data_IF_987559477162
#
_entry.id   IF_987559477162
#
_cell.length_a   1.000
_cell.length_b   1.000
_cell.length_c   1.000
_cell.angle_alpha   90.00
_cell.angle_beta   90.00
_cell.angle_gamma   90.00
#
_symmetry.space_group_name_H-M   'P 1'
#
loop_
_entity.id
_entity.type
_entity.pdbx_description
1 polymer ?
#
# COMPACT_ATOMS: atom_id res chain seq x y z
N UNK A 1 -35.35 -8.70 -30.14
CA UNK A 1 -34.06 -7.51 -29.41
C UNK A 1 -33.07 -8.22 -28.36
N UNK A 2 -33.69 -8.56 -27.17
CA UNK A 2 -32.68 -9.50 -26.52
C UNK A 2 -31.93 -10.84 -26.71
N UNK A 3 -32.61 -11.30 -27.31
CA UNK A 3 -31.86 -12.78 -27.95
C UNK A 3 -30.88 -12.36 -29.12
N UNK A 4 -30.88 -11.24 -29.94
CA UNK A 4 -29.69 -10.85 -30.87
C UNK A 4 -28.56 -10.27 -29.77
N UNK A 5 -28.97 -9.58 -29.05
CA UNK A 5 -27.92 -9.48 -27.87
C UNK A 5 -27.07 -10.02 -27.60
N UNK A 6 -27.83 -11.18 -26.67
CA UNK A 6 -27.10 -12.62 -26.60
C UNK A 6 -26.07 -12.82 -27.93
N UNK A 7 -26.60 -13.05 -28.47
CA UNK A 7 -25.63 -13.87 -30.06
C UNK A 7 -25.00 -13.18 -30.14
N UNK A 8 -24.30 -11.34 -30.30
CA UNK A 8 -23.30 -10.82 -30.36
C UNK A 8 -22.23 -10.95 -29.25
N UNK A 9 -23.09 -11.14 -27.87
CA UNK A 9 -21.91 -11.78 -26.95
C UNK A 9 -21.42 -13.25 -26.70
N UNK A 10 -21.77 -13.90 -27.34
CA UNK A 10 -21.36 -15.32 -27.71
C UNK A 10 -20.21 -15.39 -28.69
N UNK A 11 -20.82 -14.63 -29.96
CA UNK A 11 -20.23 -14.44 -30.98
C UNK A 11 -18.96 -13.45 -30.65
N UNK A 12 -18.63 -12.95 -30.17
CA UNK A 12 -17.71 -11.74 -29.01
C UNK A 12 -17.25 -12.91 -28.75
N UNK A 13 -17.28 -13.57 -27.84
CA UNK A 13 -16.67 -14.83 -26.57
C UNK A 13 -16.21 -15.20 -27.36
N UNK A 14 -16.50 -16.17 -28.71
CA UNK A 14 -15.80 -17.00 -29.31
C UNK A 14 -14.43 -16.50 -30.16
N UNK A 15 -14.68 -15.08 -30.38
CA UNK A 15 -13.04 -14.40 -31.20
C UNK A 15 -12.65 -14.29 -30.40
N UNK A 16 -12.40 -14.57 -28.72
CA UNK A 16 -11.51 -14.41 -27.45
C UNK A 16 -11.13 -16.16 -27.59
N UNK A 17 -10.58 -16.98 -28.48
CA UNK A 17 -9.84 -17.73 -28.41
C UNK A 17 -8.59 -17.19 -27.56
N UNK A 18 -8.33 -17.91 -26.33
CA UNK A 18 -7.10 -18.47 -25.23
C UNK A 18 -6.84 -19.36 -26.01
N UNK A 19 -5.63 -19.40 -26.93
CA UNK A 19 -5.01 -21.02 -27.22
C UNK A 19 -4.23 -21.35 -25.97
N UNK A 20 -4.79 -22.13 -25.63
CA UNK A 20 -4.05 -22.86 -24.89
C UNK A 20 -2.57 -24.15 -25.83
N UNK A 21 -1.66 -23.04 -25.73
CA UNK A 21 -0.97 -24.12 -26.36
C UNK A 21 0.23 -24.63 -25.07
N UNK A 22 0.13 -25.44 -24.47
CA UNK A 22 0.91 -26.80 -23.83
C UNK A 22 1.89 -26.75 -24.84
N UNK A 23 2.57 -25.98 -24.39
CA UNK A 23 4.65 -26.34 -24.81
C UNK A 23 5.20 -25.61 -24.65
N UNK A 24 5.79 -25.61 -23.81
CA UNK A 24 7.39 -25.40 -23.59
C UNK A 24 7.43 -24.13 -21.96
N UNK A 25 8.47 -24.49 -21.47
CA UNK A 25 9.04 -23.96 -19.90
C UNK A 25 9.53 -22.66 -20.00
N UNK A 26 8.60 -21.62 -20.60
CA UNK A 26 9.23 -20.41 -20.53
C UNK A 26 9.34 -20.20 -19.03
N UNK A 27 10.56 -19.46 -19.05
CA UNK A 27 11.27 -19.20 -17.63
C UNK A 27 10.17 -18.00 -17.51
N UNK A 28 9.37 -18.51 -15.89
CA UNK A 28 9.18 -17.03 -15.28
C UNK A 28 9.66 -15.99 -15.69
N UNK A 29 10.09 -15.19 -16.67
CA UNK A 29 10.29 -13.49 -16.65
C UNK A 29 9.15 -12.74 -15.67
N UNK A 30 9.76 -12.72 -14.79
CA UNK A 30 9.07 -11.55 -14.02
C UNK A 30 8.90 -10.47 -14.79
N UNK A 31 7.43 -10.49 -15.50
CA UNK A 31 6.94 -9.19 -15.74
C UNK A 31 7.14 -7.98 -14.41
N UNK A 32 8.23 -7.03 -14.65
CA UNK A 32 7.75 -5.75 -13.95
C UNK A 32 6.41 -6.22 -13.25
N UNK A 33 5.80 -5.98 -11.94
CA UNK A 33 5.00 -5.44 -11.33
C UNK A 33 4.14 -4.12 -11.87
N UNK A 34 3.62 -3.90 -12.74
CA UNK A 34 2.72 -2.90 -13.28
C UNK A 34 2.09 -2.23 -12.59
N UNK A 35 2.15 -2.90 -10.92
CA UNK A 35 1.02 -1.85 -10.17
C UNK A 35 1.23 -1.44 -9.33
N UNK A 36 2.66 -0.75 -9.89
CA UNK A 36 3.27 -0.01 -8.46
C UNK A 36 2.81 1.24 -8.24
N UNK A 37 2.31 1.52 -7.20
CA UNK A 37 1.31 2.79 -6.90
C UNK A 37 2.01 3.89 -6.14
N UNK A 38 2.31 5.09 -6.99
CA UNK A 38 2.66 6.58 -6.11
C UNK A 38 1.98 7.14 -5.21
N UNK A 39 1.88 8.06 -4.36
CA UNK A 39 1.48 8.79 -3.62
C UNK A 39 0.79 9.84 -4.21
N UNK A 40 0.65 9.93 -5.81
CA UNK A 40 0.31 10.92 -6.33
C UNK A 40 -1.07 11.25 -6.78
N UNK A 41 -1.91 12.16 -6.64
CA UNK A 41 -3.07 11.77 -7.06
C UNK A 41 -3.87 13.14 -7.69
N UNK A 42 -4.53 13.50 -8.39
CA UNK A 42 -5.36 14.38 -8.85
C UNK A 42 -6.61 14.39 -8.27
N UNK A 43 -6.71 15.15 -7.31
CA UNK A 43 -7.52 15.50 -6.29
C UNK A 43 -8.83 15.78 -6.80
N UNK A 44 -8.76 16.78 -8.22
CA UNK A 44 -9.93 17.33 -8.42
C UNK A 44 -10.78 16.31 -9.43
N UNK A 45 -10.55 15.35 -9.76
CA UNK A 45 -10.97 14.51 -10.59
C UNK A 45 -11.34 13.35 -9.65
N UNK A 46 -11.23 13.40 -8.70
CA UNK A 46 -11.87 12.80 -7.61
C UNK A 46 -13.19 12.99 -7.00
N UNK A 47 -14.21 12.32 -7.34
CA UNK A 47 -15.81 12.71 -6.82
C UNK A 47 -16.22 11.74 -5.67
N UNK A 48 -16.90 12.39 -4.83
CA UNK A 48 -18.00 11.86 -3.92
C UNK A 48 -17.05 11.15 -2.24
N UNK A 49 -15.94 11.25 -2.35
CA UNK A 49 -14.99 10.33 -1.53
C UNK A 49 -14.37 11.48 0.06
N UNK A 50 -15.27 12.82 0.03
CA UNK A 50 -15.01 13.75 1.18
C UNK A 50 -15.26 13.20 2.25
N UNK A 51 -16.44 12.63 2.33
CA UNK A 51 -16.70 11.90 3.50
C UNK A 51 -16.23 10.66 4.36
N UNK A 52 -15.53 10.07 3.25
CA UNK A 52 -14.66 9.14 3.46
C UNK A 52 -13.09 9.43 4.26
N UNK A 53 -12.37 10.51 3.28
CA UNK A 53 -11.15 11.42 3.53
C UNK A 53 -11.66 11.83 5.10
N UNK A 54 -12.46 12.19 5.13
CA UNK A 54 -12.78 13.05 6.36
C UNK A 54 -12.73 12.07 8.30
N UNK A 55 -12.99 10.77 7.21
CA UNK A 55 -13.69 9.46 8.81
C UNK A 55 -12.29 9.08 9.10
N UNK A 56 -11.53 8.74 7.94
CA UNK A 56 -10.16 8.30 7.77
C UNK A 56 -9.20 8.99 8.75
N UNK A 57 -9.14 10.64 8.22
CA UNK A 57 -8.52 11.58 8.94
C UNK A 57 -9.05 11.81 10.61
N UNK A 58 -10.37 11.67 10.48
CA UNK A 58 -10.43 11.48 11.94
C UNK A 58 -10.17 10.41 12.96
N UNK A 59 -9.99 9.37 12.48
CA UNK A 59 -9.57 7.83 13.33
C UNK A 59 -8.09 8.39 13.56
N UNK A 60 -7.65 8.56 12.71
CA UNK A 60 -5.68 8.76 12.44
C UNK A 60 -5.60 9.99 13.19
N UNK A 61 -6.50 10.46 13.77
CA UNK A 61 -6.24 11.91 14.38
C UNK A 61 -6.66 11.40 16.00
N UNK A 62 -7.15 10.85 16.26
CA UNK A 62 -8.12 9.99 17.46
C UNK A 62 -7.45 9.26 17.93
N UNK A 63 -6.07 9.51 18.92
CA UNK A 63 -5.16 8.94 19.64
C UNK A 63 -4.96 9.30 20.86
N UNK A 64 -6.26 8.38 21.19
CA UNK A 64 -6.55 8.49 22.99
C UNK A 64 -5.56 8.04 24.02
N UNK A 65 -4.27 7.41 23.77
CA UNK A 65 -2.95 7.75 24.42
C UNK A 65 -1.60 7.57 23.61
N UNK A 66 -1.09 8.69 24.13
CA UNK A 66 0.10 9.57 23.79
C UNK A 66 1.35 8.00 23.15
N UNK A 67 0.94 6.78 23.53
CA UNK A 67 1.69 6.08 23.64
C UNK A 67 1.61 4.70 22.18
N UNK A 68 0.34 5.02 21.86
CA UNK A 68 -0.26 4.03 20.93
C UNK A 68 -0.07 4.04 19.84
N UNK A 69 0.71 3.21 18.96
CA UNK A 69 0.61 3.46 17.19
C UNK A 69 -0.77 3.29 16.50
N UNK A 70 -1.01 4.08 15.66
CA UNK A 70 -2.16 4.14 15.01
C UNK A 70 -2.26 2.96 13.96
N UNK A 71 -2.98 1.77 13.61
CA UNK A 71 -2.64 1.32 12.38
C UNK A 71 -4.80 1.12 12.01
N UNK A 72 -4.63 1.74 10.44
CA UNK A 72 -5.99 2.07 10.02
C UNK A 72 -6.19 1.29 8.78
N UNK A 73 -6.58 0.27 8.54
CA UNK A 73 -6.84 -0.70 7.39
C UNK A 73 -7.86 -0.04 6.66
N UNK A 74 -8.09 0.15 5.65
CA UNK A 74 -9.06 0.44 4.36
C UNK A 74 -9.29 -0.82 3.53
N UNK A 75 -10.00 -1.68 4.06
CA UNK A 75 -10.40 -2.99 3.36
C UNK A 75 -11.41 -2.51 2.58
N UNK A 76 -11.56 -3.37 1.45
CA UNK A 76 -13.17 -2.95 0.55
C UNK A 76 -12.72 -4.24 -1.04
N UNK A 77 -13.76 -4.48 -2.29
CA UNK A 77 -13.00 -5.00 -3.20
C UNK A 77 -12.34 -4.21 -4.17
N UNK A 78 -11.56 -5.03 -5.21
CA UNK A 78 -10.97 -4.19 -5.98
C UNK A 78 -11.95 -3.36 -6.86
N UNK A 79 -10.52 -2.36 -6.95
CA UNK A 79 -11.35 -1.07 -7.86
C UNK A 79 -12.22 -0.47 -7.05
N UNK A 80 -12.28 -0.28 -5.83
CA UNK A 80 -13.84 0.44 -5.25
C UNK A 80 -12.75 1.82 -5.24
N UNK A 81 -11.61 1.93 -4.91
CA UNK A 81 -10.47 2.83 -4.93
C UNK A 81 -10.13 3.17 -3.62
N UNK A 82 -9.60 1.67 -2.90
CA UNK A 82 -8.92 2.38 -1.68
C UNK A 82 -7.59 2.85 -1.81
N UNK A 83 -6.70 2.76 -2.94
CA UNK A 83 -5.46 3.16 -3.31
C UNK A 83 -6.06 4.81 -3.08
N UNK A 84 -6.77 5.30 -4.01
CA UNK A 84 -7.29 6.82 -4.15
C UNK A 84 -7.51 7.02 -3.20
N UNK A 85 -8.83 6.60 -1.92
CA UNK A 85 -8.66 7.27 -0.69
C UNK A 85 -7.67 7.15 0.47
N UNK A 86 -6.48 6.53 -0.03
CA UNK A 86 -5.20 6.30 0.84
C UNK A 86 -4.42 7.35 0.64
N UNK A 87 -4.42 8.14 -0.84
CA UNK A 87 -3.40 9.11 -1.65
C UNK A 87 -4.00 10.25 -1.47
N UNK A 88 -5.66 10.30 -0.75
CA UNK A 88 -6.38 11.75 -0.82
C UNK A 88 -5.76 12.16 0.89
N UNK A 89 -5.77 10.46 1.70
CA UNK A 89 -5.81 11.53 3.05
C UNK A 89 -4.23 11.58 3.24
N UNK A 90 -3.32 11.01 2.70
CA UNK A 90 -1.55 11.08 2.56
C UNK A 90 -1.23 12.72 2.22
N UNK A 91 -1.68 13.09 1.31
CA UNK A 91 -1.54 14.10 0.94
C UNK A 91 -2.23 15.39 1.51
N UNK A 92 -3.11 14.79 2.53
CA UNK A 92 -3.78 16.11 3.16
C UNK A 92 -2.82 16.95 4.21
N UNK A 93 -3.48 18.03 3.65
CA UNK A 93 -2.62 19.42 4.79
C UNK A 93 -2.53 18.89 6.27
N UNK A 94 -3.14 18.36 6.91
CA UNK A 94 -3.07 18.04 8.64
C UNK A 94 -2.05 16.85 8.46
N UNK A 95 -1.14 16.27 7.54
CA UNK A 95 0.19 15.81 7.61
C UNK A 95 1.31 16.56 7.19
N UNK A 96 1.34 17.79 6.53
CA UNK A 96 2.12 18.82 6.35
C UNK A 96 3.64 18.74 7.81
N UNK A 97 2.97 18.59 8.97
CA UNK A 97 3.56 19.00 10.37
C UNK A 97 4.31 17.70 10.26
N UNK A 98 4.48 16.64 10.02
CA UNK A 98 5.17 14.97 10.14
C UNK A 98 6.29 15.22 9.48
N UNK A 99 7.13 14.73 10.54
CA UNK A 99 8.29 14.57 10.03
C UNK A 99 8.78 13.71 8.74
N UNK A 100 8.11 12.75 8.32
CA UNK A 100 8.08 11.66 7.07
C UNK A 100 6.76 10.89 6.86
N UNK A 101 6.87 11.21 5.86
CA UNK A 101 5.44 10.50 5.14
C UNK A 101 6.35 9.87 4.12
N UNK A 102 5.38 8.73 4.60
CA UNK A 102 6.09 7.19 3.49
C UNK A 102 5.20 6.48 2.75
N UNK A 103 5.36 6.32 1.31
CA UNK A 103 4.37 5.82 0.48
C UNK A 103 5.44 4.15 0.25
N UNK A 104 4.77 2.95 0.90
CA UNK A 104 5.44 1.85 -0.01
C UNK A 104 4.18 1.02 -0.29
N UNK A 105 4.29 1.22 -1.81
CA UNK A 105 3.90 -0.17 -2.39
C UNK A 105 3.84 -1.74 -1.95
N UNK A 106 3.35 -2.42 -0.80
CA UNK A 106 3.29 -3.80 -0.91
C UNK A 106 2.98 -4.62 -2.29
N UNK A 107 4.40 -4.97 -2.86
CA UNK A 107 4.29 -6.44 -3.74
C UNK A 107 3.39 -7.55 -3.67
N UNK A 108 3.23 -8.34 -4.65
CA UNK A 108 2.93 -9.76 -4.28
C UNK A 108 3.13 -10.82 -3.77
N UNK A 109 4.79 -10.36 -3.94
CA UNK A 109 5.35 -11.26 -3.31
C UNK A 109 5.72 -10.38 -1.96
N UNK A 110 5.20 -10.75 -0.65
CA UNK A 110 5.37 -10.04 0.46
C UNK A 110 6.96 -10.59 0.88
N UNK A 111 7.85 -8.98 1.14
CA UNK A 111 9.01 -9.23 1.30
C UNK A 111 9.41 -8.34 2.94
N UNK A 112 9.73 -8.53 4.07
CA UNK A 112 10.03 -7.29 5.04
C UNK A 112 11.09 -6.70 4.75
N UNK A 113 12.40 -6.74 4.09
CA UNK A 113 13.44 -6.39 3.66
C UNK A 113 12.98 -5.49 2.66
N UNK A 114 12.37 -5.48 1.52
CA UNK A 114 11.84 -4.77 0.85
C UNK A 114 11.49 -3.55 1.09
N UNK A 115 10.23 -3.59 2.16
CA UNK A 115 9.39 -2.59 2.80
C UNK A 115 9.92 -1.89 3.54
N UNK A 116 11.37 -2.64 4.11
CA UNK A 116 12.29 -1.87 5.29
C UNK A 116 12.78 -0.81 4.59
N UNK A 117 13.65 -1.43 3.92
CA UNK A 117 14.59 -0.16 2.65
C UNK A 117 13.59 0.50 1.47
N UNK A 118 12.57 0.34 1.48
CA UNK A 118 11.77 1.26 0.93
C UNK A 118 11.01 2.19 1.81
N UNK A 119 11.16 2.33 2.94
CA UNK A 119 10.94 3.04 4.16
C UNK A 119 12.24 4.17 4.37
N UNK A 120 13.41 3.33 4.48
CA UNK A 120 14.83 3.58 4.86
C UNK A 120 15.05 4.66 3.33
N UNK A 121 14.83 4.23 2.45
CA UNK A 121 15.46 5.36 1.28
C UNK A 121 14.35 6.14 1.10
N UNK A 122 13.24 6.45 1.19
CA UNK A 122 12.51 7.25 1.28
C UNK A 122 12.63 8.70 2.43
N UNK A 123 12.96 8.44 3.40
CA UNK A 123 12.94 8.82 4.43
C UNK A 123 14.20 9.61 4.59
N UNK A 124 15.57 9.33 4.26
CA UNK A 124 17.03 9.92 3.75
C UNK A 124 17.15 10.40 2.23
N UNK A 125 15.76 9.76 1.37
CA UNK A 125 16.01 10.90 0.22
C UNK A 125 17.64 9.91 -0.83
N UNK A 126 17.85 8.53 -0.05
CA UNK A 126 18.82 7.78 -0.37
C UNK A 126 18.82 6.42 -0.99
N UNK A 127 19.67 5.44 -2.03
CA UNK A 127 19.19 4.79 -2.23
C UNK A 127 19.94 3.30 -1.53
N UNK A 128 19.26 3.19 -0.45
CA UNK A 128 19.66 2.42 1.08
C UNK A 128 19.21 1.19 0.54
N UNK A 129 20.02 -0.23 0.52
CA UNK A 129 19.58 -1.78 0.07
C UNK A 129 20.84 -2.06 1.31
N UNK A 130 20.02 -2.19 2.23
CA UNK A 130 20.65 -3.53 3.77
C UNK A 130 20.14 -4.92 3.96
N UNK A 131 21.13 -5.88 3.72
CA UNK A 131 21.08 -7.16 3.07
C UNK A 131 20.53 -7.56 4.41
N UNK A 132 20.86 -6.97 5.70
CA UNK A 132 19.89 -8.05 6.70
C UNK A 132 18.80 -7.07 7.44
N UNK A 133 17.90 -8.04 8.07
CA UNK A 133 16.87 -7.36 9.13
C UNK A 133 17.37 -6.66 10.44
N UNK A 134 18.44 -7.48 11.05
CA UNK A 134 18.87 -6.74 11.93
C UNK A 134 19.34 -5.00 11.87
N UNK A 135 19.97 -5.26 10.36
CA UNK A 135 20.45 -3.77 10.00
C UNK A 135 19.56 -2.57 9.93
N UNK A 136 18.84 -3.42 8.63
CA UNK A 136 16.75 -2.65 8.73
C UNK A 136 15.91 -2.21 9.89
N UNK A 137 16.12 -3.18 11.22
CA UNK A 137 15.80 -2.65 12.26
C UNK A 137 16.11 -1.79 12.83
N UNK A 138 17.12 -1.88 13.20
CA UNK A 138 18.61 -0.67 13.86
C UNK A 138 18.07 0.38 12.66
N UNK A 139 18.12 0.62 12.08
CA UNK A 139 18.34 1.71 10.77
C UNK A 139 16.93 2.28 10.98
N UNK A 140 16.03 1.78 10.96
CA UNK A 140 14.40 2.20 10.97
C UNK A 140 14.40 3.13 12.70
N UNK A 141 14.93 2.24 13.61
CA UNK A 141 14.79 2.67 14.65
C UNK A 141 15.52 3.91 15.06
N UNK A 142 16.42 4.28 14.58
CA UNK A 142 17.22 5.35 14.71
C UNK A 142 16.44 6.40 13.67
N UNK A 143 15.78 6.08 12.53
CA UNK A 143 15.71 7.68 11.65
C UNK A 143 14.42 7.76 12.35
N UNK A 144 13.46 6.65 12.96
CA UNK A 144 12.04 7.04 13.29
C UNK A 144 11.74 7.22 14.70
N UNK A 145 12.41 7.04 15.46
CA UNK A 145 12.47 7.13 17.08
C UNK A 145 12.19 9.15 17.29
N UNK A 146 11.05 8.99 18.09
CA UNK A 146 10.95 10.20 18.40
C UNK A 146 10.13 11.22 17.46
N UNK A 147 9.77 10.54 15.87
CA UNK A 147 9.44 11.35 15.05
C UNK A 147 7.72 11.23 14.81
N UNK A 148 7.43 11.78 14.66
CA UNK A 148 6.00 12.17 14.02
C UNK A 148 5.87 11.47 12.01
N UNK A 149 5.51 10.03 11.98
CA UNK A 149 5.70 9.82 10.97
C UNK A 149 3.83 8.72 10.08
N UNK A 150 3.77 8.99 9.32
CA UNK A 150 3.05 8.69 8.89
C UNK A 150 3.08 7.38 7.36
N UNK A 151 3.00 6.29 7.22
CA UNK A 151 3.20 5.11 6.75
C UNK A 151 2.09 4.82 5.76
N UNK A 152 1.78 4.97 4.70
CA UNK A 152 1.11 3.97 3.91
C UNK A 152 1.52 2.54 3.31
N UNK A 153 0.61 1.87 3.81
CA UNK A 153 1.27 0.31 2.78
C UNK A 153 0.03 0.08 1.82
N UNK A 154 0.26 0.42 0.74
CA UNK A 154 -0.63 0.29 -0.23
C UNK A 154 -1.08 -1.22 -0.71
N UNK A 155 -1.91 -1.86 -1.24
CA UNK A 155 -2.31 -3.12 -1.58
C UNK A 155 -1.26 -4.56 -0.59
N UNK A 156 -1.54 -4.16 0.25
CA UNK A 156 -1.31 -5.67 1.54
C UNK A 156 -2.01 -6.62 1.18
N UNK A 157 -1.73 -7.99 0.68
CA UNK A 157 -2.78 -8.59 0.60
C UNK A 157 -1.84 -9.89 1.66
N UNK A 158 -0.70 -9.71 2.33
CA UNK A 158 -0.65 -11.10 2.82
C UNK A 158 -1.45 -11.64 4.14
N UNK A 159 -1.58 -13.00 3.72
CA UNK A 159 -2.31 -13.77 4.91
C UNK A 159 -1.76 -14.54 6.11
N UNK A 160 -0.45 -14.56 5.88
CA UNK A 160 0.32 -15.67 7.10
C UNK A 160 0.52 -14.34 8.54
N UNK A 161 -0.31 -14.49 9.26
CA UNK A 161 -0.46 -14.08 10.67
C UNK A 161 1.22 -13.92 11.20
N UNK A 162 2.12 -14.60 10.90
CA UNK A 162 3.48 -14.85 11.85
C UNK A 162 4.15 -13.72 10.77
N UNK A 163 4.24 -13.66 9.45
CA UNK A 163 4.61 -12.16 8.60
C UNK A 163 3.93 -10.95 8.81
N UNK A 164 3.06 -10.78 9.06
CA UNK A 164 1.89 -9.51 9.16
C UNK A 164 2.60 -9.34 11.28
N UNK A 165 2.46 -10.33 11.93
CA UNK A 165 3.50 -10.11 13.40
C UNK A 165 4.83 -9.26 13.14
N UNK A 166 5.30 -9.69 12.14
CA UNK A 166 7.05 -9.04 11.99
C UNK A 166 6.78 -8.07 11.16
N UNK A 167 6.13 -7.65 10.65
CA UNK A 167 6.10 -6.29 10.01
C UNK A 167 5.62 -5.49 11.35
N UNK A 168 4.68 -5.52 11.87
CA UNK A 168 4.01 -5.22 12.99
C UNK A 168 5.06 -4.89 14.22
N UNK A 169 6.06 -5.46 14.32
CA UNK A 169 7.20 -5.66 15.31
C UNK A 169 8.43 -4.57 14.72
N UNK A 170 8.94 -4.94 13.49
CA UNK A 170 9.42 -3.72 12.56
C UNK A 170 8.76 -2.63 12.54
N UNK A 171 7.47 -2.36 12.13
CA UNK A 171 7.23 -0.60 12.64
C UNK A 171 7.02 -0.24 14.10
N UNK A 172 7.51 -1.34 14.80
CA UNK A 172 6.89 -0.78 15.83
C UNK A 172 8.10 0.03 16.55
N UNK A 173 8.17 1.16 16.07
CA UNK A 173 9.67 1.92 16.61
C UNK A 173 9.27 3.38 17.80
N UNK A 174 8.14 3.77 17.32
CA UNK A 174 7.50 5.03 18.08
C UNK A 174 6.68 5.26 18.03
N UNK A 175 5.93 5.84 19.21
CA UNK A 175 4.64 5.85 19.49
C UNK A 175 4.04 7.15 18.66
N UNK A 176 4.72 7.87 18.01
CA UNK A 176 3.90 8.56 17.02
C UNK A 176 3.73 8.37 16.01
N UNK A 177 3.62 7.42 15.63
CA UNK A 177 3.45 6.68 14.25
C UNK A 177 2.33 6.43 13.41
N UNK A 178 1.91 6.83 12.47
CA UNK A 178 0.52 6.39 11.73
C UNK A 178 0.58 5.24 10.27
N UNK A 179 -0.33 4.51 10.59
CA UNK A 179 -0.05 3.18 9.15
C UNK A 179 -1.82 3.48 9.20
N UNK A 180 -1.30 3.67 7.29
CA UNK A 180 -2.98 3.45 6.72
C UNK A 180 -2.33 2.25 6.12
N UNK A 181 -3.47 1.05 5.37
CA UNK A 181 -3.08 0.30 4.84
C UNK A 181 -4.26 -0.10 4.02
N UNK A 182 -3.80 -0.10 2.47
CA UNK A 182 -4.79 -0.92 2.00
C UNK A 182 -4.83 -2.20 1.56
N UNK A 183 -5.71 -3.41 1.23
CA UNK A 183 -6.12 -4.33 1.31
C UNK A 183 -7.67 -4.84 0.61
#
# INVERSE_FOLDING_TARGET
KMRSQLRNIKDDHESFKFTHDNSSLISVHQFPDRRETTSDVIESLIIGRDKDRMNVLSLLSTSSNKDDITILPICGLGGIGKTTLAQLVFNDTRFREYNHRVWVYVSQVFDLKEIGNSIISQVENGNQNLDTRQLINQHLKHLLQDKKTLIVLDDLWETDTSQLNQLKLMLRVSSKMRFLVTT
#
